data_IF_914757493714
#
_entry.id   IF_914757493714
#
_cell.length_a   1.000
_cell.length_b   1.000
_cell.length_c   1.000
_cell.angle_alpha   90.00
_cell.angle_beta   90.00
_cell.angle_gamma   90.00
#
_symmetry.space_group_name_H-M   'P 1'
#
loop_
_entity.id
_entity.type
_entity.pdbx_description
1 polymer ?
#
# COMPACT_ATOMS: atom_id res chain seq x y z
N UNK A 1 -26.60 -23.71 -9.78
CA UNK A 1 -25.78 -23.62 -8.57
C UNK A 1 -25.90 -22.30 -8.45
N UNK A 2 -25.74 -21.75 -7.12
CA UNK A 2 -25.12 -20.09 -7.52
C UNK A 2 -23.41 -20.30 -7.88
N UNK A 3 -23.19 -19.13 -8.90
CA UNK A 3 -21.92 -19.16 -9.64
C UNK A 3 -20.67 -18.62 -8.45
N UNK A 4 -20.04 -19.06 -8.70
CA UNK A 4 -18.53 -18.94 -8.12
C UNK A 4 -17.65 -17.74 -8.60
N UNK A 5 -16.96 -17.12 -8.00
CA UNK A 5 -15.55 -16.15 -8.21
C UNK A 5 -14.34 -16.55 -7.43
N UNK A 6 -13.59 -15.88 -7.98
CA UNK A 6 -12.24 -16.36 -7.20
C UNK A 6 -11.51 -14.77 -8.01
N UNK A 7 -11.07 -13.67 -6.67
CA UNK A 7 -10.02 -12.96 -7.19
C UNK A 7 -8.70 -13.16 -6.41
N UNK A 8 -8.30 -12.24 -7.38
CA UNK A 8 -6.11 -12.48 -7.60
C UNK A 8 -5.73 -11.54 -7.55
N UNK A 9 -5.62 -10.63 -5.86
CA UNK A 9 -4.89 -9.01 -5.77
C UNK A 9 -3.51 -8.55 -6.09
N UNK A 10 -3.40 -7.92 -6.39
CA UNK A 10 -1.99 -7.62 -7.20
C UNK A 10 -1.68 -5.84 -6.67
N UNK A 11 -0.52 -5.44 -6.36
CA UNK A 11 0.10 -4.49 -6.44
C UNK A 11 -0.08 -3.52 -5.12
N UNK A 12 -1.08 -3.02 -4.72
CA UNK A 12 -1.01 -1.88 -3.49
C UNK A 12 -2.42 -1.99 -2.49
N UNK A 13 -2.04 -1.72 -1.15
CA UNK A 13 -3.25 -1.86 -0.42
C UNK A 13 -4.57 -1.26 -0.95
N UNK A 14 -4.26 0.18 -1.76
CA UNK A 14 -5.59 0.64 -2.41
C UNK A 14 -6.18 -0.25 -3.66
N UNK A 15 -5.20 -1.14 -4.18
CA UNK A 15 -6.48 -2.53 -5.08
C UNK A 15 -7.00 -3.59 -3.99
N UNK A 16 -6.63 -3.68 -2.75
CA UNK A 16 -6.68 -4.70 -1.91
C UNK A 16 -8.53 -3.82 -1.12
N UNK A 17 -8.29 -2.67 -1.10
CA UNK A 17 -9.89 -2.44 -1.08
C UNK A 17 -10.62 -2.55 -2.01
N UNK A 18 -10.12 -2.22 -3.18
CA UNK A 18 -11.18 -2.27 -4.00
C UNK A 18 -11.48 -3.51 -4.46
N UNK A 19 -10.66 -4.32 -4.55
CA UNK A 19 -10.52 -5.79 -4.28
C UNK A 19 -12.42 -6.47 -3.40
N UNK A 20 -11.99 -5.93 -2.34
CA UNK A 20 -13.22 -6.14 -1.26
C UNK A 20 -14.68 -5.67 -1.58
N UNK A 21 -14.29 -4.30 -2.03
CA UNK A 21 -15.70 -3.81 -2.83
C UNK A 21 -16.35 -5.14 -4.04
N UNK A 22 -15.28 -4.87 -4.64
CA UNK A 22 -15.84 -6.47 -5.59
C UNK A 22 -16.70 -7.48 -5.31
N UNK A 23 -15.59 -8.25 -4.23
CA UNK A 23 -16.50 -9.12 -3.54
C UNK A 23 -17.73 -8.83 -2.57
N UNK A 24 -17.68 -7.73 -2.24
CA UNK A 24 -19.35 -7.31 -1.96
C UNK A 24 -20.45 -7.07 -2.83
N UNK A 25 -19.55 -6.71 -4.24
CA UNK A 25 -20.61 -6.58 -5.22
C UNK A 25 -21.16 -7.66 -5.33
N UNK A 26 -19.92 -8.91 -5.65
CA UNK A 26 -20.25 -10.48 -6.18
C UNK A 26 -20.86 -11.04 -5.20
N UNK A 27 -20.94 -10.98 -4.20
CA UNK A 27 -21.67 -11.31 -3.24
C UNK A 27 -23.01 -11.13 -2.96
N UNK A 28 -23.51 -9.65 -3.12
CA UNK A 28 -25.13 -9.16 -3.41
C UNK A 28 -25.60 -9.47 -4.64
N UNK A 29 -24.95 -10.25 -6.08
CA UNK A 29 -24.88 -10.56 -7.26
C UNK A 29 -25.19 -12.64 -6.67
N UNK A 30 -25.34 -12.91 -5.58
CA UNK A 30 -25.34 -13.68 -5.35
C UNK A 30 -24.46 -15.12 -5.42
N UNK A 31 -23.11 -14.48 -6.16
CA UNK A 31 -21.89 -15.56 -5.92
C UNK A 31 -21.00 -15.88 -4.65
N UNK A 32 -20.54 -17.18 -5.24
CA UNK A 32 -19.97 -17.27 -3.82
C UNK A 32 -18.18 -17.47 -4.11
N UNK A 33 -17.47 -17.58 -3.18
CA UNK A 33 -15.91 -17.73 -3.58
C UNK A 33 -15.86 -19.30 -3.79
N UNK A 34 -14.77 -19.43 -4.26
CA UNK A 34 -14.12 -20.60 -4.52
C UNK A 34 -13.13 -20.90 -4.11
N UNK A 35 -12.91 -22.16 -3.73
CA UNK A 35 -11.62 -22.68 -3.18
C UNK A 35 -10.14 -22.58 -3.81
N UNK A 36 -10.26 -21.82 -5.04
CA UNK A 36 -9.19 -21.58 -5.94
C UNK A 36 -9.72 -21.41 -7.41
N UNK A 37 -8.54 -21.07 -8.29
CA UNK A 37 -8.86 -20.58 -9.76
C UNK A 37 -9.32 -21.32 -10.60
N UNK A 38 -9.28 -22.97 -10.22
CA UNK A 38 -9.43 -23.77 -10.93
C UNK A 38 -11.38 -24.37 -10.70
N UNK A 39 -11.72 -24.25 -9.90
CA UNK A 39 -13.22 -23.75 -9.29
C UNK A 39 -13.54 -22.78 -9.30
N UNK A 40 -13.95 -22.18 -9.73
CA UNK A 40 -14.44 -20.83 -10.32
C UNK A 40 -14.93 -20.64 -11.78
N UNK A 41 -16.34 -19.66 -11.37
CA UNK A 41 -17.21 -19.48 -12.82
C UNK A 41 -16.29 -18.46 -13.27
N UNK A 42 -15.76 -17.84 -12.30
CA UNK A 42 -15.30 -15.89 -12.94
C UNK A 42 -13.93 -15.69 -12.06
N UNK A 43 -13.01 -15.77 -12.75
CA UNK A 43 -11.75 -15.62 -12.24
C UNK A 43 -11.12 -13.83 -12.46
N UNK A 44 -11.02 -12.73 -11.60
CA UNK A 44 -10.91 -12.05 -11.26
C UNK A 44 -9.98 -11.43 -11.15
N UNK A 45 -8.49 -10.41 -12.01
CA UNK A 45 -7.62 -10.43 -11.56
C UNK A 45 -7.19 -8.92 -11.32
N UNK A 46 -7.26 -8.14 -10.13
CA UNK A 46 -6.96 -6.77 -9.80
C UNK A 46 -5.31 -6.03 -10.09
N UNK A 47 -5.20 -5.77 -11.16
CA UNK A 47 -3.65 -5.33 -11.66
C UNK A 47 -3.24 -3.96 -11.13
N UNK A 48 -1.97 -4.08 -11.10
CA UNK A 48 -1.03 -2.92 -10.74
C UNK A 48 -0.64 -2.45 -12.32
N UNK A 49 -0.45 -1.17 -11.70
CA UNK A 49 0.65 -0.51 -13.07
C UNK A 49 1.49 0.77 -12.71
N UNK A 50 1.95 0.21 -11.75
CA UNK A 50 3.07 1.52 -10.90
C UNK A 50 4.40 1.77 -11.14
N UNK A 51 4.84 0.36 -11.45
CA UNK A 51 6.12 0.40 -12.54
C UNK A 51 6.07 -1.06 -13.45
N UNK A 52 7.41 -1.31 -14.22
CA UNK A 52 7.27 -1.99 -15.31
C UNK A 52 7.08 -3.01 -14.50
N UNK A 53 7.79 -3.35 -13.51
CA UNK A 53 8.24 -4.94 -12.91
C UNK A 53 6.78 -5.28 -12.79
N UNK A 54 6.14 -4.23 -12.01
CA UNK A 54 4.37 -5.22 -11.60
C UNK A 54 3.80 -5.10 -12.38
N UNK A 55 3.76 -4.37 -13.86
CA UNK A 55 3.12 -4.84 -14.79
C UNK A 55 3.47 -6.48 -15.62
N UNK A 56 4.70 -6.55 -15.20
CA UNK A 56 4.92 -7.77 -15.77
C UNK A 56 4.50 -9.26 -14.55
N UNK A 57 4.63 -8.71 -13.62
CA UNK A 57 4.25 -9.67 -12.37
C UNK A 57 2.34 -10.01 -12.90
N UNK A 58 1.62 -9.09 -13.26
CA UNK A 58 0.16 -8.63 -13.18
C UNK A 58 0.45 -9.29 -14.72
N UNK A 59 0.76 -9.73 -15.53
CA UNK A 59 0.98 -9.78 -17.15
C UNK A 59 1.05 -11.90 -16.71
N UNK A 60 2.15 -12.06 -16.03
CA UNK A 60 2.75 -13.71 -15.33
C UNK A 60 1.73 -14.22 -14.66
N UNK A 61 0.98 -13.63 -13.47
CA UNK A 61 0.01 -13.79 -13.18
C UNK A 61 -1.49 -13.93 -14.10
N UNK A 62 -1.70 -13.22 -14.72
CA UNK A 62 -2.57 -13.01 -15.47
C UNK A 62 -2.54 -14.66 -17.16
N UNK A 63 -1.29 -14.95 -17.21
CA UNK A 63 -1.34 -15.77 -18.24
C UNK A 63 -1.19 -17.59 -17.22
N UNK A 64 -0.53 -17.57 -16.13
CA UNK A 64 -0.62 -18.70 -15.29
C UNK A 64 -2.06 -18.79 -14.54
N UNK A 65 -3.26 -17.92 -14.53
CA UNK A 65 -4.64 -18.24 -13.76
C UNK A 65 -5.27 -18.86 -14.96
N UNK A 66 -4.97 -18.23 -16.62
CA UNK A 66 -5.58 -18.84 -18.12
C UNK A 66 -4.96 -20.33 -17.52
N UNK A 67 -4.03 -20.28 -17.80
CA UNK A 67 -4.03 -21.80 -17.56
C UNK A 67 -4.74 -22.96 -16.43
N UNK A 68 -5.06 -22.36 -15.69
CA UNK A 68 -5.51 -22.70 -14.38
C UNK A 68 -6.98 -23.11 -13.95
N UNK A 69 -7.62 -21.89 -14.83
CA UNK A 69 -8.79 -21.62 -14.86
C UNK A 69 -9.75 -23.20 -15.21
N UNK A 70 -11.01 -22.78 -14.62
CA UNK A 70 -12.04 -24.15 -15.12
C UNK A 70 -12.38 -23.65 -16.65
N UNK A 71 -12.52 -25.06 -17.07
CA UNK A 71 -12.90 -25.38 -18.78
C UNK A 71 -14.34 -24.19 -18.76
N UNK A 72 -14.11 -22.69 -19.49
CA UNK A 72 -15.71 -21.79 -19.86
C UNK A 72 -15.76 -21.05 -18.66
N UNK A 73 -14.64 -21.38 -17.51
CA UNK A 73 -14.64 -19.87 -16.68
C UNK A 73 -14.17 -18.72 -17.31
N UNK A 74 -14.67 -17.77 -17.11
CA UNK A 74 -14.59 -16.43 -17.34
C UNK A 74 -13.29 -15.82 -16.54
N UNK A 75 -12.35 -15.00 -17.07
CA UNK A 75 -11.52 -14.48 -16.80
C UNK A 75 -11.26 -13.21 -17.02
N UNK A 76 -11.48 -12.16 -15.99
CA UNK A 76 -11.93 -10.61 -16.11
C UNK A 76 -10.30 -9.70 -15.98
N UNK A 77 -10.19 -8.91 -15.73
CA UNK A 77 -8.79 -8.02 -15.68
C UNK A 77 -9.25 -7.04 -15.85
N UNK A 78 -8.93 -6.23 -14.30
CA UNK A 78 -9.52 -5.26 -13.69
C UNK A 78 -8.23 -4.50 -13.01
N UNK A 79 -8.55 -3.08 -12.44
CA UNK A 79 -7.39 -2.56 -11.55
C UNK A 79 -6.83 -1.45 -12.48
N UNK A 80 -5.28 -0.92 -12.08
CA UNK A 80 -4.76 0.10 -12.61
C UNK A 80 -4.20 -0.15 -14.17
N UNK A 81 -4.01 -1.15 -14.53
CA UNK A 81 -3.50 -1.50 -15.47
C UNK A 81 -4.93 -1.78 -16.68
N UNK A 82 -5.71 -2.17 -16.46
CA UNK A 82 -6.81 -2.02 -16.98
C UNK A 82 -7.40 -0.76 -17.14
N UNK A 83 -7.54 -0.01 -16.05
CA UNK A 83 -8.03 1.44 -16.47
C UNK A 83 -6.98 2.20 -17.45
N UNK A 84 -5.29 2.11 -17.26
CA UNK A 84 -4.50 2.94 -18.20
C UNK A 84 -4.50 2.27 -19.71
N UNK A 85 -3.98 1.09 -19.39
CA UNK A 85 -4.04 0.38 -20.47
C UNK A 85 -5.12 -0.56 -21.32
N UNK A 86 -6.05 -0.48 -20.90
CA UNK A 86 -7.39 -1.30 -21.19
C UNK A 86 -7.60 -1.55 -22.67
N UNK A 87 -7.45 -0.80 -23.64
CA UNK A 87 -7.43 -1.17 -25.04
C UNK A 87 -6.15 -2.24 -25.55
N UNK A 88 -4.75 -1.36 -25.05
CA UNK A 88 -3.77 -2.66 -25.49
C UNK A 88 -3.54 -4.13 -25.11
N UNK A 89 -3.87 -4.03 -23.53
CA UNK A 89 -3.96 -5.19 -22.84
C UNK A 89 -5.18 -5.80 -23.53
N UNK A 90 -6.70 -5.75 -24.00
CA UNK A 90 -7.45 -6.30 -24.57
C UNK A 90 -6.73 -6.81 -25.85
N UNK A 91 -5.91 -6.37 -26.66
CA UNK A 91 -5.22 -6.40 -28.30
C UNK A 91 -3.97 -7.70 -27.85
N UNK A 92 -3.30 -7.20 -26.71
CA UNK A 92 -1.72 -8.19 -26.05
C UNK A 92 -2.65 -9.58 -25.61
N UNK A 93 -3.60 -9.58 -25.01
CA UNK A 93 -4.18 -10.77 -24.14
C UNK A 93 -5.25 -10.98 -24.37
N UNK A 94 -5.31 -11.85 -25.90
CA UNK A 94 -6.56 -12.82 -26.44
C UNK A 94 -7.00 -13.53 -25.44
N UNK A 95 -6.67 -14.21 -24.81
CA UNK A 95 -7.26 -15.14 -23.50
C UNK A 95 -8.03 -14.49 -22.17
N UNK A 96 -7.95 -13.03 -22.00
CA UNK A 96 -8.88 -12.63 -21.45
C UNK A 96 -10.39 -12.30 -21.92
N UNK A 97 -10.58 -12.48 -21.25
CA UNK A 97 -12.77 -12.36 -21.69
C UNK A 97 -13.27 -11.29 -21.36
N UNK A 98 -12.82 -10.37 -20.67
CA UNK A 98 -12.91 -9.05 -20.41
C UNK A 98 -11.93 -8.41 -19.51
N UNK A 99 -11.84 -6.48 -20.10
CA UNK A 99 -10.69 -5.59 -19.35
C UNK A 99 -11.76 -4.72 -18.89
N UNK A 100 -11.67 -4.07 -17.72
CA UNK A 100 -13.11 -3.58 -17.18
C UNK A 100 -12.03 -2.23 -15.48
N UNK A 101 -11.82 -1.54 -16.26
CA UNK A 101 -11.28 -0.26 -15.52
C UNK A 101 -12.54 -0.17 -14.52
N UNK A 102 -11.85 1.03 -13.40
CA UNK A 102 -12.40 1.34 -11.85
C UNK A 102 -13.72 1.41 -12.22
N UNK A 103 -14.52 2.25 -13.52
CA UNK A 103 -16.22 2.10 -13.45
C UNK A 103 -17.03 1.14 -13.99
N UNK A 104 -16.26 -0.05 -14.18
CA UNK A 104 -16.69 -0.92 -15.46
C UNK A 104 -17.41 -2.21 -13.87
N UNK A 105 -18.26 -2.54 -14.37
CA UNK A 105 -18.89 -3.52 -13.24
C UNK A 105 -18.51 -5.22 -13.79
N UNK A 106 -17.85 -5.63 -12.86
CA UNK A 106 -17.28 -7.56 -12.90
C UNK A 106 -18.51 -7.60 -12.42
N UNK A 107 -19.37 -8.03 -13.75
CA UNK A 107 -20.66 -9.39 -13.92
C UNK A 107 -20.31 -10.50 -14.34
N UNK A 108 -20.95 -11.48 -14.02
CA UNK A 108 -21.27 -12.86 -15.04
C UNK A 108 -22.06 -12.67 -15.96
N UNK A 109 -22.57 -11.25 -16.05
CA UNK A 109 -23.91 -11.61 -17.74
C UNK A 109 -23.40 -10.78 -18.81
N UNK A 110 -22.02 -9.68 -18.89
CA UNK A 110 -21.24 -8.98 -19.45
C UNK A 110 -21.11 -10.35 -20.69
N UNK A 111 -21.33 -10.28 -21.67
CA UNK A 111 -20.99 -11.14 -22.85
C UNK A 111 -19.75 -9.88 -23.63
N UNK A 112 -18.93 -10.62 -23.97
CA UNK A 112 -17.70 -9.68 -25.00
C UNK A 112 -18.45 -9.21 -26.38
N UNK A 113 -18.84 -8.05 -26.58
CA UNK A 113 -19.20 -7.29 -27.74
C UNK A 113 -20.59 -6.74 -27.82
N UNK A 114 -20.95 -5.14 -26.95
CA UNK A 114 -21.80 -4.60 -27.99
C UNK A 114 -21.89 -3.32 -27.00
N UNK A 115 -21.46 -1.99 -27.49
CA UNK A 115 -21.49 -0.40 -26.49
C UNK A 115 -22.87 -0.79 -26.13
N UNK A 116 -23.46 -0.81 -24.67
CA UNK A 116 -24.50 -0.76 -24.71
C UNK A 116 -25.09 0.99 -24.13
N UNK A 117 -25.70 1.65 -25.10
CA UNK A 117 -26.03 2.77 -25.15
C UNK A 117 -26.75 3.35 -23.73
N UNK A 118 -26.62 3.06 -22.81
CA UNK A 118 -27.25 3.31 -21.22
C UNK A 118 -26.24 3.58 -20.87
N UNK A 119 -26.07 5.14 -19.85
CA UNK A 119 -25.38 5.58 -19.53
C UNK A 119 -25.29 4.22 -18.12
N UNK A 120 -24.43 3.81 -17.59
CA UNK A 120 -23.83 2.64 -16.77
C UNK A 120 -24.05 4.10 -15.58
N UNK A 121 -24.20 3.79 -14.80
CA UNK A 121 -24.14 5.17 -13.38
C UNK A 121 -22.49 4.42 -13.27
N UNK A 122 -21.92 5.99 -13.12
CA UNK A 122 -20.17 5.29 -13.18
C UNK A 122 -20.19 4.16 -11.17
N UNK A 123 -19.70 3.39 -11.60
CA UNK A 123 -19.40 2.53 -10.80
C UNK A 123 -18.00 2.97 -9.48
N UNK A 124 -18.84 3.78 -8.61
CA UNK A 124 -17.45 4.34 -7.99
C UNK A 124 -17.66 3.48 -6.77
N UNK A 125 -16.15 2.49 -7.04
CA UNK A 125 -15.54 1.74 -6.39
C UNK A 125 -15.37 2.34 -5.19
N UNK A 126 -15.09 3.86 -4.82
CA UNK A 126 -14.65 4.44 -3.25
C UNK A 126 -15.76 3.97 -2.49
N UNK A 127 -16.67 4.25 -2.75
CA UNK A 127 -18.14 4.41 -2.12
C UNK A 127 -19.08 3.06 -2.18
N UNK A 128 -18.59 1.80 -2.65
CA UNK A 128 -19.59 0.65 -2.29
C UNK A 128 -19.31 0.12 -1.16
N UNK A 129 -20.54 -0.44 -0.88
CA UNK A 129 -19.96 -1.46 0.71
C UNK A 129 -19.38 -3.03 0.13
N UNK A 130 -18.74 -3.34 1.68
CA UNK A 130 -17.91 -4.53 1.30
C UNK A 130 -18.12 -5.56 2.25
N UNK A 131 -17.73 -6.42 2.90
CA UNK A 131 -18.01 -7.67 3.76
C UNK A 131 -17.35 -6.85 4.98
N UNK A 132 -17.49 -7.79 5.96
CA UNK A 132 -16.49 -7.53 7.17
C UNK A 132 -14.94 -7.97 6.79
N UNK A 133 -13.94 -7.53 7.34
CA UNK A 133 -12.33 -8.10 7.39
C UNK A 133 -12.70 -9.36 7.54
N UNK A 134 -11.92 -10.43 7.02
CA UNK A 134 -11.23 -11.63 7.49
C UNK A 134 -10.27 -11.73 8.10
N UNK A 135 -9.56 -10.54 8.36
CA UNK A 135 -8.12 -9.88 9.56
C UNK A 135 -8.65 -9.27 10.42
N UNK A 136 -7.87 -9.42 11.54
CA UNK A 136 -7.83 -8.60 12.90
C UNK A 136 -7.73 -6.78 12.08
N UNK A 137 -7.29 -6.89 10.98
CA UNK A 137 -7.20 -5.52 10.98
C UNK A 137 -7.89 -5.56 9.52
N UNK A 138 -7.73 -4.27 8.67
CA UNK A 138 -8.02 -3.64 7.60
C UNK A 138 -7.98 -2.25 7.02
N UNK A 139 -7.31 -2.18 5.49
CA UNK A 139 -6.99 -1.61 4.88
C UNK A 139 -8.57 -0.30 4.34
N UNK A 140 -8.52 0.93 4.75
CA UNK A 140 -9.65 1.74 4.69
C UNK A 140 -9.04 2.81 3.93
N UNK A 141 -9.47 3.02 2.54
CA UNK A 141 -9.03 3.65 1.37
C UNK A 141 -10.46 5.27 1.62
N UNK A 142 -9.87 6.43 1.89
CA UNK A 142 -10.05 7.92 2.30
C UNK A 142 -10.67 8.35 1.18
N UNK A 143 -9.22 8.13 0.38
CA UNK A 143 -9.70 9.31 -1.31
C UNK A 143 -9.05 8.26 -2.16
N UNK A 144 -9.83 9.01 -3.62
CA UNK A 144 -9.38 8.58 -4.70
C UNK A 144 -8.23 9.47 -5.60
N UNK A 145 -7.54 8.95 -6.36
CA UNK A 145 -6.85 9.81 -7.05
C UNK A 145 -5.78 11.14 -6.45
N UNK A 146 -5.06 12.17 -7.01
CA UNK A 146 -3.86 12.70 -6.33
C UNK A 146 -3.84 14.32 -6.97
N UNK A 147 -3.63 14.87 -6.47
CA UNK A 147 -3.29 16.85 -7.16
C UNK A 147 -2.38 16.71 -7.30
N UNK A 148 -1.37 15.98 -6.37
CA UNK A 148 0.31 16.72 -6.82
C UNK A 148 0.43 16.33 -8.12
N UNK A 149 1.69 17.26 -9.06
CA UNK A 149 2.51 17.07 -10.11
C UNK A 149 3.95 16.83 -10.10
N UNK A 150 3.88 15.34 -9.08
CA UNK A 150 5.20 14.68 -9.04
C UNK A 150 5.88 14.38 -10.65
N UNK A 151 6.93 14.74 -10.81
CA UNK A 151 7.73 14.28 -11.80
C UNK A 151 7.84 12.72 -12.65
N UNK A 152 7.48 11.98 -11.89
CA UNK A 152 7.83 10.29 -11.80
C UNK A 152 6.41 9.81 -12.06
N UNK A 153 5.11 10.75 -11.61
CA UNK A 153 4.22 9.77 -11.27
C UNK A 153 2.89 9.88 -12.19
N UNK A 154 2.20 9.20 -12.73
CA UNK A 154 1.65 8.99 -13.86
C UNK A 154 -0.05 8.85 -12.78
N UNK A 155 -0.28 9.00 -11.88
CA UNK A 155 -1.27 8.52 -10.88
C UNK A 155 -2.70 9.30 -11.51
N UNK A 156 -2.14 10.76 -11.52
CA UNK A 156 -3.10 12.36 -11.92
C UNK A 156 -3.96 11.72 -13.32
N UNK A 157 -2.94 11.01 -13.81
CA UNK A 157 -3.57 11.01 -15.74
C UNK A 157 -4.63 9.92 -15.74
N UNK A 158 -4.56 9.39 -14.95
CA UNK A 158 -5.62 7.45 -14.93
C UNK A 158 -6.69 7.53 -13.52
N UNK A 159 -5.85 7.76 -12.42
CA UNK A 159 -6.99 8.35 -11.27
C UNK A 159 -7.43 9.57 -11.07
N UNK A 160 -7.30 10.33 -11.81
CA UNK A 160 -7.70 11.58 -11.73
C UNK A 160 -7.29 12.51 -10.72
N UNK A 161 -8.15 13.78 -10.66
CA UNK A 161 -7.60 14.38 -9.32
C UNK A 161 -8.46 14.00 -7.88
N UNK A 162 -7.58 14.43 -6.81
CA UNK A 162 -8.05 14.24 -5.41
C UNK A 162 -9.60 13.87 -5.06
N UNK A 163 -10.25 13.34 -4.50
CA UNK A 163 -12.05 13.03 -4.99
C UNK A 163 -11.67 12.16 -3.25
N UNK A 164 -12.28 12.80 -2.04
CA UNK A 164 -12.04 12.58 -0.93
C UNK A 164 -13.66 12.29 -0.45
N UNK A 165 -13.85 11.17 0.36
CA UNK A 165 -14.99 10.67 0.82
C UNK A 165 -15.44 11.61 2.14
N UNK A 166 -17.01 11.48 2.70
CA UNK A 166 -17.17 11.86 3.87
C UNK A 166 -16.76 11.40 4.77
N UNK A 167 -16.65 11.64 5.84
CA UNK A 167 -16.14 11.52 7.48
C UNK A 167 -17.20 10.85 7.93
N UNK A 168 -18.28 10.93 7.65
CA UNK A 168 -19.64 9.70 7.92
C UNK A 168 -19.37 8.39 7.02
N UNK A 169 -19.41 8.19 5.93
CA UNK A 169 -19.15 7.33 5.12
C UNK A 169 -17.96 6.34 5.58
N UNK A 170 -16.61 7.00 5.72
CA UNK A 170 -15.60 6.47 6.39
C UNK A 170 -15.76 5.81 7.40
N UNK A 171 -16.58 6.35 8.94
CA UNK A 171 -16.97 5.65 10.10
C UNK A 171 -17.84 4.56 9.92
N UNK A 172 -18.77 4.73 9.00
CA UNK A 172 -19.90 3.72 9.00
C UNK A 172 -19.19 2.53 8.21
N UNK A 173 -18.34 2.58 7.56
CA UNK A 173 -17.24 1.46 6.96
C UNK A 173 -16.61 1.08 8.12
N UNK A 174 -15.72 1.64 8.69
CA UNK A 174 -15.03 1.21 9.92
C UNK A 174 -16.12 0.61 11.03
N UNK A 175 -17.53 0.92 11.25
CA UNK A 175 -18.34 -0.04 12.38
C UNK A 175 -18.29 -1.07 12.30
N UNK A 176 -18.63 -0.94 10.19
CA UNK A 176 -19.11 -2.19 9.59
C UNK A 176 -18.15 -4.02 9.55
N UNK A 177 -16.49 -2.98 9.84
CA UNK A 177 -15.38 -4.05 9.38
C UNK A 177 -15.12 -4.90 10.49
N UNK A 178 -15.49 -4.18 11.73
CA UNK A 178 -14.99 -4.88 13.21
C UNK A 178 -13.74 -5.49 13.54
N UNK A 179 -13.19 -4.95 13.24
CA UNK A 179 -11.41 -5.33 13.42
C UNK A 179 -10.85 -4.30 14.39
N UNK A 180 -9.38 -4.66 14.84
CA UNK A 180 -8.73 -4.04 15.97
C UNK A 180 -7.53 -3.14 15.18
N UNK A 181 -7.71 -2.97 14.36
CA UNK A 181 -6.70 -1.91 13.65
C UNK A 181 -7.39 -1.73 12.18
N UNK A 182 -7.42 -0.31 12.35
CA UNK A 182 -7.94 0.39 10.61
C UNK A 182 -6.66 1.07 10.27
N UNK A 183 -6.27 0.47 8.89
CA UNK A 183 -4.93 1.06 8.20
C UNK A 183 -5.77 2.53 7.07
N UNK A 184 -5.38 3.33 7.78
CA UNK A 184 -5.93 4.73 6.45
C UNK A 184 -5.12 4.70 5.37
N UNK A 185 -5.71 4.80 4.11
CA UNK A 185 -4.73 4.77 2.88
C UNK A 185 -5.25 5.50 1.88
N UNK A 186 -4.77 6.65 1.33
CA UNK A 186 -4.74 7.04 0.15
C UNK A 186 -3.50 7.43 -0.96
N UNK A 187 -3.83 7.87 -1.86
CA UNK A 187 -2.67 8.61 -2.64
C UNK A 187 -1.87 9.60 -2.13
N UNK A 188 -2.53 10.58 -1.52
CA UNK A 188 -1.92 11.86 -0.67
C UNK A 188 -2.88 11.82 0.52
N UNK A 189 -2.64 10.77 1.59
CA UNK A 189 -3.54 10.70 2.72
C UNK A 189 -3.15 11.97 3.34
N UNK A 190 -2.29 12.64 3.46
CA UNK A 190 -2.12 13.95 4.26
C UNK A 190 -2.97 15.31 3.86
N UNK A 191 -3.15 14.98 2.55
CA UNK A 191 -4.10 16.00 1.68
C UNK A 191 -6.18 15.77 2.25
N UNK A 192 -6.16 14.93 3.17
CA UNK A 192 -7.40 14.03 2.83
C UNK A 192 -8.30 15.57 3.01
N UNK A 193 -9.51 15.50 2.51
CA UNK A 193 -10.52 16.94 2.24
C UNK A 193 -10.62 18.22 2.23
N UNK A 194 -8.86 18.44 1.02
CA UNK A 194 -8.92 19.65 0.49
C UNK A 194 -9.24 19.99 -0.93
N UNK A 195 -9.87 18.74 -1.29
CA UNK A 195 -10.94 19.00 -2.56
C UNK A 195 -12.40 18.76 -1.95
N UNK A 196 -12.42 18.97 -0.82
CA UNK A 196 -14.00 19.23 -0.73
C UNK A 196 -14.12 20.62 -0.19
N UNK A 197 -13.44 21.61 0.09
CA UNK A 197 -13.07 23.09 0.17
C UNK A 197 -13.40 23.56 1.63
N UNK A 198 -13.13 22.46 2.93
CA UNK A 198 -12.78 22.14 4.08
C UNK A 198 -11.13 22.24 4.35
N UNK A 199 -10.79 23.41 3.75
CA UNK A 199 -9.53 23.95 3.92
C UNK A 199 -8.60 22.79 4.77
N UNK A 200 -7.34 22.38 3.83
CA UNK A 200 -6.32 21.91 4.92
C UNK A 200 -6.27 20.96 6.07
N UNK A 201 -7.41 20.46 6.72
CA UNK A 201 -7.38 20.32 8.20
C UNK A 201 -8.62 19.24 8.47
N UNK A 202 -9.09 18.39 7.36
CA UNK A 202 -9.89 17.34 7.54
C UNK A 202 -9.54 15.91 8.26
N UNK A 203 -8.00 15.72 7.87
CA UNK A 203 -7.34 14.73 7.92
C UNK A 203 -7.18 14.15 9.66
N UNK A 204 -6.96 15.33 10.43
CA UNK A 204 -7.04 15.60 11.87
C UNK A 204 -8.59 14.86 12.54
N UNK A 205 -9.51 15.36 12.27
CA UNK A 205 -10.80 15.16 12.50
C UNK A 205 -11.05 13.97 12.03
N UNK A 206 -10.85 13.43 10.93
CA UNK A 206 -10.89 11.41 10.39
C UNK A 206 -10.16 10.80 11.46
N UNK A 207 -8.87 11.37 11.76
CA UNK A 207 -8.17 10.31 12.45
C UNK A 207 -8.37 10.28 13.93
N UNK A 208 -9.21 10.99 14.16
CA UNK A 208 -9.37 11.11 15.56
C UNK A 208 -10.77 10.29 15.78
N UNK A 209 -11.80 10.47 14.68
CA UNK A 209 -12.91 10.06 14.93
C UNK A 209 -12.78 8.81 14.59
N UNK A 210 -12.27 8.49 13.80
CA UNK A 210 -11.73 6.67 13.85
C UNK A 210 -11.10 6.00 14.86
N UNK A 211 -10.21 6.40 15.08
CA UNK A 211 -9.45 6.32 16.81
C UNK A 211 -10.58 6.28 17.63
N UNK A 212 -11.88 6.90 17.89
CA UNK A 212 -12.88 6.69 18.60
C UNK A 212 -13.34 5.42 18.47
N UNK A 213 -12.94 4.45 17.76
CA UNK A 213 -13.78 3.21 17.30
C UNK A 213 -13.61 1.72 17.35
N UNK A 214 -11.86 2.21 17.12
CA UNK A 214 -10.87 1.39 16.87
C UNK A 214 -9.77 1.22 18.10
N UNK A 215 -8.74 0.29 18.25
CA UNK A 215 -7.96 0.17 19.35
C UNK A 215 -6.48 0.96 18.52
N UNK A 216 -6.73 0.49 17.23
CA UNK A 216 -5.06 0.74 16.73
C UNK A 216 -5.83 1.70 15.29
N UNK A 217 -5.43 3.08 14.86
CA UNK A 217 -5.09 3.48 13.55
C UNK A 217 -3.80 4.20 13.18
N UNK A 218 -3.44 3.36 11.76
CA UNK A 218 -2.14 3.46 11.35
C UNK A 218 -2.56 4.28 9.49
N UNK A 219 -1.73 5.04 9.96
CA UNK A 219 -1.81 6.35 8.37
C UNK A 219 -0.76 5.70 7.47
N UNK A 220 -0.81 5.43 6.41
CA UNK A 220 0.07 4.96 5.20
C UNK A 220 0.19 5.88 4.12
N UNK A 221 1.29 6.65 3.36
CA UNK A 221 1.51 7.64 2.16
C UNK A 221 1.81 9.31 3.20
N UNK A 222 1.92 9.23 3.79
CA UNK A 222 2.30 10.43 3.64
C UNK A 222 3.16 11.44 3.21
N UNK A 223 2.53 13.07 2.63
CA UNK A 223 3.53 13.50 2.31
C UNK A 223 4.27 14.61 3.01
N UNK A 224 5.39 14.52 3.30
CA UNK A 224 6.06 14.88 4.29
C UNK A 224 5.90 16.24 4.41
N UNK A 225 5.41 17.45 3.24
CA UNK A 225 4.92 18.69 3.57
C UNK A 225 3.90 18.99 4.09
N UNK A 226 2.94 18.12 4.66
CA UNK A 226 1.54 18.53 5.50
C UNK A 226 2.05 17.86 6.65
N UNK A 227 2.74 17.03 6.66
CA UNK A 227 2.98 16.49 8.02
C UNK A 227 3.05 17.58 9.25
N UNK A 228 2.10 18.09 9.81
CA UNK A 228 1.60 19.20 10.48
C UNK A 228 2.08 18.61 12.00
N UNK A 229 2.56 19.59 13.05
CA UNK A 229 3.16 19.22 14.40
C UNK A 229 1.19 18.59 14.84
N UNK A 230 0.50 19.18 14.43
CA UNK A 230 -0.85 18.79 15.35
C UNK A 230 -1.64 17.45 14.54
N UNK A 231 -1.30 17.11 13.51
CA UNK A 231 -1.02 15.48 12.85
C UNK A 231 -0.20 14.70 13.70
N UNK A 232 0.76 14.96 13.38
CA UNK A 232 1.99 14.35 14.69
C UNK A 232 1.24 13.80 15.58
N UNK A 233 0.22 15.21 16.47
CA UNK A 233 0.46 14.63 17.85
C UNK A 233 -1.37 13.82 17.68
N UNK A 234 -1.60 13.67 16.56
CA UNK A 234 -2.86 13.09 16.59
C UNK A 234 -2.87 11.73 16.07
N UNK A 235 -1.04 11.29 15.24
CA UNK A 235 -0.84 9.94 15.16
C UNK A 235 -0.52 9.43 15.86
N UNK A 236 -0.12 10.35 17.19
CA UNK A 236 0.89 9.34 18.51
C UNK A 236 -0.46 9.18 19.27
N UNK A 237 -1.62 9.85 19.11
CA UNK A 237 -2.63 9.28 20.28
C UNK A 237 -3.76 8.60 19.04
N UNK A 238 -3.24 7.84 18.10
CA UNK A 238 -4.00 6.38 17.97
C UNK A 238 -3.31 4.97 18.47
N UNK A 239 -2.30 5.30 19.65
CA UNK A 239 -1.49 3.94 19.85
C UNK A 239 -0.82 3.82 18.79
N UNK A 240 -0.53 4.04 17.90
CA UNK A 240 0.31 3.86 16.34
C UNK A 240 0.79 5.12 16.36
N UNK A 241 2.05 4.85 16.80
CA UNK A 241 3.23 6.18 16.41
C UNK A 241 4.06 5.43 14.93
N UNK A 242 3.38 5.88 14.39
CA UNK A 242 4.11 4.74 12.55
C UNK A 242 3.55 5.87 11.92
N UNK A 243 5.26 6.38 11.30
CA UNK A 243 5.23 7.49 9.92
C UNK A 243 5.49 6.93 8.88
N UNK A 244 4.57 6.45 7.55
CA UNK A 244 5.26 6.38 6.41
C UNK A 244 5.26 7.61 5.30
N UNK A 245 6.56 7.79 5.39
CA UNK A 245 6.95 9.48 4.72
C UNK A 245 7.41 9.29 3.34
N UNK A 246 6.14 9.67 2.57
CA UNK A 246 6.54 9.51 0.95
C UNK A 246 7.91 10.42 0.55
N UNK A 247 9.12 10.19 0.91
CA UNK A 247 10.74 11.10 0.47
C UNK A 247 11.44 10.72 -0.81
N UNK A 248 10.69 9.88 -1.65
CA UNK A 248 11.43 9.69 -2.89
C UNK A 248 12.96 10.19 -2.98
N UNK A 249 13.56 10.82 -2.73
CA UNK A 249 15.21 11.19 -2.15
C UNK A 249 15.03 12.48 -1.37
N UNK A 250 16.37 12.84 -1.49
CA UNK A 250 17.12 13.59 -0.53
C UNK A 250 17.58 14.62 -0.84
N UNK A 251 18.35 14.57 -1.86
CA UNK A 251 18.89 15.20 -2.90
C UNK A 251 18.13 16.61 -2.96
N UNK A 252 18.36 17.82 -2.18
CA UNK A 252 17.42 19.17 -2.86
C UNK A 252 17.70 19.29 -4.43
N UNK A 253 18.77 19.43 -5.61
CA UNK A 253 18.36 19.60 -6.76
C UNK A 253 17.82 18.51 -7.12
N UNK A 254 17.88 17.32 -6.88
CA UNK A 254 17.26 16.13 -7.80
C UNK A 254 15.29 16.31 -7.19
N UNK A 255 15.30 16.40 -6.03
CA UNK A 255 13.79 16.78 -5.41
C UNK A 255 13.16 17.11 -6.11
N UNK A 256 13.99 18.86 -6.58
CA UNK A 256 13.33 19.80 -7.35
C UNK A 256 12.40 19.42 -8.38
N UNK A 257 13.94 18.50 -9.41
CA UNK A 257 13.70 18.23 -10.88
C UNK A 257 12.73 16.98 -10.72
N UNK A 258 12.33 15.96 -9.19
CA UNK A 258 11.15 15.13 -9.37
C UNK A 258 9.52 16.33 -9.00
N UNK A 259 9.74 17.47 -9.32
CA UNK A 259 8.99 18.72 -8.98
C UNK A 259 8.34 18.18 -7.15
N UNK A 260 8.98 18.03 -5.85
CA UNK A 260 9.06 17.38 -4.57
C UNK A 260 9.59 18.58 -4.04
N UNK A 261 8.68 18.71 -2.87
CA UNK A 261 9.31 19.63 -1.92
C UNK A 261 10.27 19.10 -0.81
N UNK A 262 11.11 19.97 -0.33
CA UNK A 262 12.36 19.31 0.66
C UNK A 262 13.15 19.06 0.27
N UNK A 263 14.28 18.20 1.19
CA UNK A 263 15.76 18.18 1.37
C UNK A 263 16.52 17.17 2.66
N UNK A 264 16.97 16.56 2.34
CA UNK A 264 17.35 15.86 3.62
C UNK A 264 17.41 16.45 5.15
N UNK A 265 18.17 17.32 4.75
CA UNK A 265 17.89 18.52 6.14
C UNK A 265 16.74 18.68 6.53
N UNK A 266 15.71 19.32 5.89
CA UNK A 266 14.56 19.43 6.38
C UNK A 266 14.04 17.81 7.01
N UNK A 267 13.79 16.91 6.38
CA UNK A 267 13.30 15.69 6.28
C UNK A 267 14.04 14.95 7.69
N UNK A 268 15.75 15.14 8.18
CA UNK A 268 15.62 14.70 9.68
C UNK A 268 15.37 15.53 10.68
N UNK A 269 15.52 16.86 9.83
CA UNK A 269 14.59 17.72 11.35
C UNK A 269 13.62 17.28 11.75
N UNK A 270 12.67 16.81 11.26
CA UNK A 270 11.21 16.69 11.11
C UNK A 270 11.22 15.04 12.27
N UNK A 271 11.92 13.94 11.30
CA UNK A 271 12.04 12.99 12.00
C UNK A 271 12.55 12.90 13.67
N UNK A 272 13.64 13.61 13.70
CA UNK A 272 14.52 14.13 14.77
C UNK A 272 13.61 14.95 15.94
N UNK A 273 12.78 16.03 15.45
CA UNK A 273 11.59 16.16 16.54
C UNK A 273 10.44 15.45 16.69
N UNK A 274 9.82 14.93 16.05
CA UNK A 274 9.21 13.47 15.49
C UNK A 274 9.54 12.67 16.97
N UNK A 275 10.88 12.25 16.93
CA UNK A 275 11.58 11.10 17.51
C UNK A 275 11.62 11.05 19.27
N UNK A 276 11.90 13.01 19.42
CA UNK A 276 11.98 13.70 20.86
C UNK A 276 10.68 13.79 21.14
N UNK A 277 9.86 13.57 20.52
CA UNK A 277 8.48 13.88 21.32
C UNK A 277 7.68 12.51 21.59
N UNK A 278 8.00 11.42 20.50
CA UNK A 278 7.63 10.17 20.55
C UNK A 278 8.79 9.23 20.95
N UNK A 279 9.72 8.66 21.40
CA UNK A 279 10.60 7.89 21.00
C UNK A 279 9.97 6.43 20.89
N UNK A 280 9.10 6.28 20.75
CA UNK A 280 8.78 4.74 20.34
C UNK A 280 8.07 4.59 18.86
N UNK A 281 8.19 6.06 18.21
CA UNK A 281 8.08 6.21 16.79
C UNK A 281 8.41 5.51 15.61
N UNK A 282 7.85 4.78 14.99
CA UNK A 282 8.80 4.00 13.66
C UNK A 282 8.49 4.34 12.51
N UNK A 283 9.57 4.76 12.01
CA UNK A 283 9.36 5.61 10.16
C UNK A 283 10.04 4.49 9.14
N UNK A 284 8.56 4.85 8.24
CA UNK A 284 9.08 3.94 7.14
C UNK A 284 9.56 4.87 5.85
N UNK A 285 10.04 4.60 4.95
CA UNK A 285 10.13 5.56 3.38
C UNK A 285 10.31 4.58 2.29
N UNK A 286 10.12 5.75 1.16
CA UNK A 286 10.33 4.74 0.27
C UNK A 286 11.41 5.96 -1.19
N UNK A 287 12.41 5.17 -1.35
CA UNK A 287 13.22 6.10 -2.21
C UNK A 287 13.44 5.81 -3.66
N UNK A 288 13.69 6.33 -4.90
CA UNK A 288 13.80 6.44 -6.24
C UNK A 288 15.28 6.73 -6.64
N UNK A 289 15.60 5.46 -6.89
CA UNK A 289 16.91 5.26 -7.32
C UNK A 289 17.21 5.36 -8.86
N UNK A 290 18.04 6.13 -9.66
CA UNK A 290 18.37 6.69 -10.86
C UNK A 290 17.47 7.71 -11.51
N UNK A 291 16.67 8.44 -11.03
CA UNK A 291 16.10 9.78 -11.58
C UNK A 291 16.96 10.31 -12.43
N UNK A 292 16.15 10.79 -13.77
CA UNK A 292 17.60 11.38 -14.58
C UNK A 292 17.63 12.67 -14.05
N UNK A 293 19.27 12.23 -14.57
CA UNK A 293 20.08 13.52 -13.87
C UNK A 293 20.40 13.10 -12.42
N UNK A 294 20.55 12.62 -11.94
CA UNK A 294 21.25 11.88 -10.44
C UNK A 294 22.96 11.88 -11.01
N UNK A 295 23.41 12.47 -9.64
CA UNK A 295 24.81 12.06 -9.89
C UNK A 295 24.97 11.18 -8.73
N UNK A 296 26.60 11.00 -8.81
CA UNK A 296 26.84 10.05 -7.19
C UNK A 296 27.13 11.13 -6.36
N UNK A 297 27.34 12.40 -6.15
CA UNK A 297 27.02 13.35 -5.15
C UNK A 297 25.32 13.26 -4.52
N UNK A 298 24.37 13.26 -5.25
CA UNK A 298 23.00 12.93 -4.95
C UNK A 298 22.83 11.35 -3.60
N UNK A 299 23.82 10.43 -4.75
CA UNK A 299 23.85 9.08 -4.26
C UNK A 299 24.00 8.94 -2.59
N UNK A 300 25.20 9.74 -2.43
CA UNK A 300 25.92 9.83 -1.32
C UNK A 300 25.45 10.40 -0.78
N UNK A 301 24.54 11.97 -0.84
CA UNK A 301 23.97 12.60 0.41
C UNK A 301 22.13 11.63 0.68
N UNK A 302 22.13 10.70 -0.29
CA UNK A 302 21.19 9.45 0.14
C UNK A 302 21.83 8.53 1.43
N UNK A 303 22.90 8.07 0.66
CA UNK A 303 23.73 6.95 1.90
C UNK A 303 23.87 7.82 3.28
N UNK A 304 24.35 8.75 3.24
CA UNK A 304 24.52 9.62 4.33
C UNK A 304 23.70 9.99 5.32
N UNK A 305 22.38 10.36 4.46
CA UNK A 305 20.99 10.63 5.16
C UNK A 305 20.06 9.10 5.55
N UNK A 306 20.42 8.28 5.05
CA UNK A 306 20.02 6.70 5.75
C UNK A 306 20.45 6.70 6.95
N UNK A 307 22.01 6.51 6.76
CA UNK A 307 22.38 6.48 7.55
C UNK A 307 22.84 7.27 9.22
N UNK A 308 21.86 8.59 9.22
CA UNK A 308 21.37 9.26 10.30
C UNK A 308 20.51 9.23 10.63
N UNK A 309 19.14 8.93 9.15
CA UNK A 309 18.11 9.24 9.42
C UNK A 309 17.50 8.06 11.00
N UNK A 310 18.58 6.77 10.41
CA UNK A 310 18.06 5.24 10.58
C UNK A 310 16.83 5.27 11.00
N UNK A 311 15.91 4.81 9.79
CA UNK A 311 14.59 4.59 9.73
C UNK A 311 14.46 3.38 9.84
N UNK A 312 13.03 2.46 10.11
CA UNK A 312 12.75 1.51 10.34
C UNK A 312 12.98 0.67 9.64
N UNK A 313 12.11 1.19 8.86
CA UNK A 313 11.77 0.04 7.46
C UNK A 313 12.30 1.25 6.00
N UNK A 314 12.98 0.57 5.12
CA UNK A 314 13.09 1.99 3.95
C UNK A 314 12.79 0.78 2.90
N UNK A 315 12.03 1.30 1.47
CA UNK A 315 12.11 0.30 0.19
C UNK A 315 12.93 1.67 -0.52
N UNK A 316 13.55 0.47 -1.73
CA UNK A 316 14.78 1.46 -2.54
C UNK A 316 13.98 0.66 -4.22
N UNK A 317 13.89 1.45 -4.81
CA UNK A 317 13.35 1.13 -6.21
C UNK A 317 13.61 1.88 -7.81
N UNK A 318 13.69 1.23 -8.08
CA UNK A 318 14.44 2.27 -9.91
C UNK A 318 13.52 3.04 -10.08
N UNK A 319 14.50 3.95 -11.28
CA UNK A 319 13.64 4.69 -11.82
C UNK A 319 12.72 3.95 -12.96
N UNK A 320 11.48 3.58 -12.55
CA UNK A 320 10.27 3.37 -14.28
C UNK A 320 10.37 4.72 -15.16
N UNK A 321 10.64 4.81 -16.05
CA UNK A 321 10.04 5.52 -16.85
C UNK A 321 8.71 5.61 -17.46
N UNK A 322 7.96 6.38 -16.97
CA UNK A 322 6.93 6.20 -17.61
C UNK A 322 6.55 7.15 -18.48
N UNK A 323 5.33 7.10 -19.37
CA UNK A 323 4.97 7.45 -20.51
C UNK A 323 4.05 8.68 -20.33
N UNK A 324 3.87 9.73 -20.60
CA UNK A 324 3.45 10.62 -20.42
C UNK A 324 3.71 11.57 -19.12
N UNK A 325 4.48 11.38 -18.26
CA UNK A 325 4.68 11.95 -17.31
C UNK A 325 6.05 12.86 -17.23
N UNK A 326 6.03 13.72 -16.30
CA UNK A 326 7.74 15.09 -16.61
C UNK A 326 8.51 14.20 -16.91
N UNK A 327 8.93 13.34 -16.19
CA UNK A 327 10.66 12.96 -16.26
C UNK A 327 10.69 12.00 -17.38
N UNK A 328 9.59 11.11 -18.30
CA UNK A 328 9.68 10.66 -19.68
C UNK A 328 10.18 11.64 -20.23
N UNK A 329 10.45 12.82 -20.57
CA UNK A 329 10.94 14.15 -21.51
C UNK A 329 12.40 14.41 -21.17
N UNK A 330 12.91 13.83 -19.82
CA UNK A 330 14.40 14.54 -19.31
C UNK A 330 15.56 13.67 -19.79
N UNK A 331 16.62 14.26 -20.04
CA UNK A 331 17.50 13.53 -20.15
C UNK A 331 18.22 13.59 -19.36
N UNK A 332 19.38 12.81 -19.31
CA UNK A 332 20.20 12.60 -17.69
C UNK A 332 20.13 11.23 -17.91
N UNK A 333 19.75 10.04 -18.14
CA UNK A 333 18.87 8.74 -18.04
C UNK A 333 20.39 8.22 -17.63
N UNK A 334 20.07 7.33 -16.36
CA UNK A 334 21.01 6.51 -15.30
C UNK A 334 21.32 5.23 -15.93
N UNK A 335 22.45 4.44 -16.80
CA UNK A 335 22.34 3.55 -16.79
C UNK A 335 21.81 2.24 -15.96
N UNK A 336 20.85 1.03 -15.91
CA UNK A 336 20.36 0.14 -15.15
C UNK A 336 21.11 -0.49 -14.10
N UNK A 337 22.61 -0.89 -14.66
CA UNK A 337 23.70 -1.32 -14.32
C UNK A 337 23.88 -0.20 -12.88
N UNK A 338 24.43 0.49 -13.28
CA UNK A 338 25.02 1.72 -11.82
C UNK A 338 23.58 1.91 -11.12
N UNK A 339 22.10 1.76 -11.43
CA UNK A 339 20.81 1.78 -10.63
C UNK A 339 20.97 0.75 -9.63
N UNK A 340 21.53 -0.37 -9.98
CA UNK A 340 21.76 -1.34 -9.62
C UNK A 340 22.44 -1.85 -8.17
N UNK A 341 23.71 -1.24 -8.90
CA UNK A 341 24.99 -1.00 -8.26
C UNK A 341 24.55 -0.43 -6.47
N UNK A 342 23.18 1.16 -6.98
CA UNK A 342 23.17 1.67 -5.63
C UNK A 342 22.22 1.38 -4.97
N UNK A 343 21.11 0.68 -5.56
CA UNK A 343 20.31 -0.27 -4.45
C UNK A 343 21.05 -0.99 -3.51
N UNK A 344 21.49 -2.22 -4.35
CA UNK A 344 22.57 -2.73 -3.69
C UNK A 344 23.36 -2.07 -2.27
N UNK A 345 23.94 -1.30 -2.91
CA UNK A 345 24.34 -0.75 -1.14
C UNK A 345 23.46 -0.09 -0.47
N UNK A 346 22.63 0.82 -0.79
CA UNK A 346 21.09 1.41 -0.28
C UNK A 346 20.72 0.33 0.60
N UNK A 347 20.34 -1.47 0.10
CA UNK A 347 20.03 -2.05 0.80
C UNK A 347 20.94 -2.57 1.83
N UNK A 348 21.98 -2.94 1.60
CA UNK A 348 23.39 -3.74 2.75
C UNK A 348 23.07 -2.43 4.07
N UNK A 349 23.11 -1.21 3.25
CA UNK A 349 23.52 -0.54 4.82
C UNK A 349 21.56 -0.36 5.72
N UNK A 350 20.70 -0.71 4.94
CA UNK A 350 18.94 -0.70 5.54
C UNK A 350 19.29 -1.94 6.22
N UNK A 351 19.55 -3.04 5.84
CA UNK A 351 19.22 -4.28 6.23
C UNK A 351 20.23 -3.79 7.65
N UNK A 352 21.72 -3.65 7.42
CA UNK A 352 22.33 -3.85 9.02
C UNK A 352 21.39 -2.62 9.76
N UNK A 353 20.89 -1.47 9.60
CA UNK A 353 20.09 -0.71 10.13
C UNK A 353 18.79 -1.01 10.85
N UNK A 354 18.07 -1.71 9.96
CA UNK A 354 16.40 -2.50 10.22
C UNK A 354 17.02 -3.66 11.47
N UNK A 355 17.96 -4.50 10.98
CA UNK A 355 18.55 -5.67 12.36
C UNK A 355 18.93 -4.84 13.48
N UNK A 356 19.74 -3.81 13.46
CA UNK A 356 20.12 -3.34 14.84
C UNK A 356 18.58 -2.47 15.23
N UNK A 357 18.13 -2.07 15.39
CA UNK A 357 16.80 -1.67 15.73
C UNK A 357 15.67 -2.58 15.85
N UNK A 358 15.54 -4.24 15.12
CA UNK A 358 15.46 -4.78 15.74
C UNK A 358 15.68 -5.63 16.81
N UNK A 359 17.41 -5.95 16.73
CA UNK A 359 17.81 -6.02 18.34
C UNK A 359 17.76 -5.47 19.40
N UNK A 360 17.86 -4.35 19.11
CA UNK A 360 17.80 -2.99 20.51
C UNK A 360 16.10 -3.66 21.48
N UNK A 361 15.58 -4.46 20.74
CA UNK A 361 14.13 -4.84 21.14
C UNK A 361 14.12 -6.01 21.93
N UNK A 362 15.33 -6.58 21.80
CA UNK A 362 15.44 -7.86 22.74
C UNK A 362 15.04 -7.76 24.32
N UNK A 363 14.57 -8.60 24.84
CA UNK A 363 14.30 -8.36 26.39
C UNK A 363 13.35 -7.15 26.58
N UNK A 364 12.85 -6.49 25.85
CA UNK A 364 11.85 -5.71 25.83
C UNK A 364 10.22 -6.56 25.73
N UNK A 365 9.22 -5.66 26.65
CA UNK A 365 7.85 -6.49 26.60
C UNK A 365 7.42 -5.70 25.82
N UNK A 366 6.41 -6.32 24.18
CA UNK A 366 5.56 -5.53 23.41
C UNK A 366 3.92 -5.40 23.19
N UNK A 367 3.16 -4.83 23.45
CA UNK A 367 1.90 -5.41 22.55
C UNK A 367 1.90 -5.76 21.46
N UNK A 368 1.38 -7.15 20.68
CA UNK A 368 1.03 -7.06 19.65
C UNK A 368 -0.49 -7.12 19.21
N UNK A 369 -0.93 -7.19 17.77
CA UNK A 369 -1.92 -7.71 17.61
C UNK A 369 -1.95 -8.76 16.71
N UNK A 370 -2.77 -10.26 17.36
CA UNK A 370 -1.96 -11.44 16.98
C UNK A 370 -3.49 -11.47 15.59
N UNK A 371 -2.30 -11.27 14.46
CA UNK A 371 -2.82 -12.03 12.91
C UNK A 371 -3.22 -13.19 12.62
N UNK A 372 -2.56 -13.79 12.69
CA UNK A 372 -2.71 -15.41 12.42
C UNK A 372 -2.17 -16.23 13.70
N UNK A 373 -2.49 -17.27 13.35
CA UNK A 373 -1.72 -18.77 14.08
C UNK A 373 -0.39 -18.27 14.49
N UNK A 374 0.07 -18.10 15.20
CA UNK A 374 1.80 -17.86 15.53
C UNK A 374 2.29 -16.50 15.11
N UNK A 375 1.49 -15.87 14.82
CA UNK A 375 2.25 -14.43 14.02
C UNK A 375 1.61 -13.23 14.40
N UNK A 376 2.04 -12.37 14.68
CA UNK A 376 1.32 -10.76 15.14
C UNK A 376 2.20 -9.54 14.88
N UNK A 377 1.56 -8.37 15.15
CA UNK A 377 2.21 -7.11 14.76
C UNK A 377 1.99 -5.92 15.94
N UNK A 378 3.36 -5.35 16.20
CA UNK A 378 3.29 -4.46 16.88
C UNK A 378 2.56 -3.31 16.03
N UNK A 379 3.03 -2.08 16.81
CA UNK A 379 2.49 -0.67 16.29
C UNK A 379 3.69 -0.48 15.04
N UNK A 380 4.76 -0.94 15.15
CA UNK A 380 5.99 -0.82 14.70
C UNK A 380 6.23 -1.41 13.12
N UNK A 381 4.98 -2.19 13.17
CA UNK A 381 5.24 -3.13 11.65
C UNK A 381 3.27 -2.99 11.05
N UNK A 382 3.69 -2.18 9.71
CA UNK A 382 2.10 -2.73 8.62
C UNK A 382 2.14 -3.59 8.54
N UNK A 383 0.84 -3.97 8.38
CA UNK A 383 0.54 -5.20 7.66
C UNK A 383 0.55 -5.70 6.27
N UNK A 384 1.36 -6.90 5.99
CA UNK A 384 1.58 -7.10 4.61
C UNK A 384 2.96 -6.70 4.05
N UNK A 385 3.47 -5.85 4.63
CA UNK A 385 4.85 -4.42 4.09
C UNK A 385 5.86 -4.81 4.96
N UNK A 386 5.48 -4.84 6.31
CA UNK A 386 6.77 -4.64 7.38
C UNK A 386 6.73 -6.58 7.80
N UNK A 387 8.14 -6.01 8.64
CA UNK A 387 8.02 -7.71 9.39
C UNK A 387 7.06 -7.86 10.18
N UNK A 388 7.03 -9.39 10.81
CA UNK A 388 6.57 -9.87 11.98
C UNK A 388 6.93 -10.19 13.04
N UNK A 389 5.97 -10.20 14.16
CA UNK A 389 6.57 -11.05 15.41
C UNK A 389 6.03 -12.22 15.52
N UNK A 390 6.88 -13.35 15.62
CA UNK A 390 6.57 -14.91 15.99
C UNK A 390 6.04 -14.73 17.59
N UNK A 391 4.88 -15.42 17.65
CA UNK A 391 4.66 -15.64 18.96
C UNK A 391 4.14 -17.20 19.41
N UNK A 392 3.59 -16.92 20.46
CA UNK A 392 2.55 -18.56 20.93
C UNK A 392 1.27 -18.60 20.12
N UNK A 393 1.11 -19.74 19.15
CA UNK A 393 -0.07 -19.98 18.56
C UNK A 393 -1.49 -20.34 18.91
N UNK A 394 -0.93 -20.64 20.44
CA UNK A 394 -2.12 -20.54 21.13
C UNK A 394 -2.80 -19.25 21.66
N UNK A 395 -2.40 -17.94 21.32
CA UNK A 395 -2.79 -16.44 21.33
C UNK A 395 -4.32 -16.84 20.18
N UNK A 396 -5.06 -15.96 20.76
CA UNK A 396 -6.35 -15.85 20.24
C UNK A 396 -6.30 -14.94 19.01
N UNK A 397 -6.30 -14.84 17.89
CA UNK A 397 -6.38 -13.99 16.64
C UNK A 397 -7.32 -12.88 16.94
N UNK A 398 -6.90 -11.85 16.94
CA UNK A 398 -7.67 -10.70 16.94
C UNK A 398 -7.72 -9.80 18.54
N UNK A 399 -6.66 -10.59 19.11
CA UNK A 399 -6.58 -10.46 20.59
C UNK A 399 -5.57 -9.65 20.92
N UNK A 400 -5.06 -8.56 21.58
CA UNK A 400 -4.30 -7.99 21.92
C UNK A 400 -3.45 -8.47 22.76
N UNK A 401 -1.75 -8.72 22.67
CA UNK A 401 -1.05 -9.74 23.80
C UNK A 401 0.05 -8.85 23.99
N UNK A 402 0.42 -8.71 25.39
CA UNK A 402 1.40 -8.41 25.67
C UNK A 402 2.82 -9.23 25.82
N UNK A 403 3.55 -9.94 24.81
CA UNK A 403 4.89 -10.70 24.70
C UNK A 403 6.33 -10.18 25.32
N UNK A 404 7.08 -10.86 25.21
CA UNK A 404 8.53 -10.19 25.79
C UNK A 404 9.55 -10.60 24.67
N UNK A 405 9.97 -9.91 23.78
CA UNK A 405 10.48 -10.46 22.84
C UNK A 405 12.34 -11.35 23.34
N UNK A 406 12.49 -12.31 22.56
CA UNK A 406 13.88 -13.14 23.36
C UNK A 406 14.88 -13.29 22.11
N UNK A 407 14.47 -12.86 20.63
CA UNK A 407 15.26 -13.15 19.41
C UNK A 407 14.57 -12.07 18.47
N UNK A 408 15.45 -12.19 17.17
CA UNK A 408 15.33 -11.14 16.37
C UNK A 408 16.05 -12.02 14.96
N UNK A 409 15.28 -12.46 13.94
CA UNK A 409 15.81 -12.71 12.63
C UNK A 409 15.44 -11.92 11.60
N UNK A 410 16.25 -11.20 11.45
CA UNK A 410 16.84 -10.36 10.44
C UNK A 410 15.15 -8.77 10.48
N UNK A 411 14.33 -8.63 10.06
CA UNK A 411 13.45 -7.82 10.38
C UNK A 411 12.39 -8.05 10.82
N UNK A 412 12.60 -9.65 11.61
CA UNK A 412 11.39 -10.14 12.40
C UNK A 412 11.86 -10.23 13.68
N UNK A 413 10.62 -10.68 14.56
CA UNK A 413 10.98 -10.55 16.23
C UNK A 413 10.74 -11.95 16.49
N UNK A 414 11.18 -12.58 17.48
CA UNK A 414 10.93 -13.65 18.06
C UNK A 414 10.43 -13.32 19.95
N UNK A 415 9.08 -13.93 20.20
CA UNK A 415 8.58 -13.84 21.37
C UNK A 415 8.62 -14.68 22.13
N UNK A 416 9.00 -15.05 23.87
CA UNK A 416 8.94 -15.82 24.60
C UNK A 416 7.80 -17.17 24.33
N UNK A 417 7.70 -17.99 24.12
CA UNK A 417 6.58 -19.31 24.23
C UNK A 417 6.04 -19.25 22.40
N UNK A 418 7.14 -18.57 21.44
CA UNK A 418 7.10 -18.91 19.88
C UNK A 418 7.82 -20.20 19.48
N UNK A 419 7.32 -20.53 19.22
CA UNK A 419 7.77 -21.91 17.87
C UNK A 419 8.34 -21.74 16.39
N UNK A 420 10.04 -21.41 16.65
CA UNK A 420 10.37 -21.41 15.49
C UNK A 420 10.41 -22.55 14.87
N UNK A 421 9.83 -23.69 15.02
CA UNK A 421 10.31 -25.30 13.92
C UNK A 421 8.60 -24.55 13.05
N UNK A 422 9.01 -23.88 11.81
CA UNK A 422 8.31 -23.38 10.53
C UNK A 422 8.73 -22.25 10.04
N UNK A 423 9.99 -21.03 10.41
CA UNK A 423 10.90 -20.72 9.87
C UNK A 423 11.49 -20.88 9.16
N UNK A 424 11.12 -22.00 7.95
CA UNK A 424 12.13 -22.06 6.96
C UNK A 424 12.03 -21.01 5.61
N UNK A 425 13.24 -20.28 5.71
CA UNK A 425 13.93 -19.05 4.59
C UNK A 425 13.30 -19.13 3.47
N UNK A 426 12.14 -18.37 3.05
CA UNK A 426 11.65 -18.18 1.85
C UNK A 426 11.92 -16.78 1.39
#
# INVERSE_FOLDING_TARGET
MPGSYWIETLGCPKNQVDSDKLVGTMAADGLVPASGPESADVVVVNTCAFVEEARQESIDVILGLDALRAPGARLVVTGCMAERYGAELAEALPEVDAVSGFGVPVTLSTGIGRPTTVEVPAFDLLNLPRPRSSAPWAYVKVAEGCDRACGFCAIPSFRGRQRSRSIADIVAEVDQLGVGEIVLVAQDLAAYGRDQGVGERAIVPLVEQVAMRVDRVRLLYLYPSDLTDSLVDAICATGVPYFDLSLQHVSSPLLRRMRRWGDGERFLERIVDIRRREPAAAFRSNFIVGYPGETEADHDQLLAFVEEAQLDWCGFFTFSREDGTYAADLDGVVPEGLMMERIAELRELQDSITAARRDALIGSSVTVLVDEPGRGRSHREAPEIDGVVLIDEALEIGSFATVDIIDALGPDLVASGASPEGYDDE
#
